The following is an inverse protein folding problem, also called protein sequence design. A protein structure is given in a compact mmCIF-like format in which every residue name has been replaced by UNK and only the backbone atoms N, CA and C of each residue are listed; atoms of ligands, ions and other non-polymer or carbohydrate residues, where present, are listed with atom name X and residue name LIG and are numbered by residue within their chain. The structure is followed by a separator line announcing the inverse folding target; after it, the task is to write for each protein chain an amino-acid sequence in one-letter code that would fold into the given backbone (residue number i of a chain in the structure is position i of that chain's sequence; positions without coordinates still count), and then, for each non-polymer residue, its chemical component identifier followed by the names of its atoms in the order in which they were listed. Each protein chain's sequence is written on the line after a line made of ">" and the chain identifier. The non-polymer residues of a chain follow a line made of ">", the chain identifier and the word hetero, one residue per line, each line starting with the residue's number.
data_IF_455626662051
#
_entry.id   IF_455626662051
#
_cell.length_a   1.000
_cell.length_b   1.000
_cell.length_c   1.000
_cell.angle_alpha   90.00
_cell.angle_beta   90.00
_cell.angle_gamma   90.00
#
_symmetry.space_group_name_H-M   'P 1'
#
loop_
_entity.id
_entity.type
_entity.pdbx_description
1 polymer ?
#
# COMPACT_ATOMS: atom_id res chain seq x y z
N UNK A 1 -19.36 -9.07 0.14
CA UNK A 1 -17.97 -8.63 0.14
C UNK A 1 -17.77 -8.20 1.23
N UNK A 2 -16.63 -8.49 1.62
CA UNK A 2 -15.75 -8.74 3.11
C UNK A 2 -15.73 -6.85 3.34
N UNK A 3 -14.94 -6.24 4.49
CA UNK A 3 -14.44 -5.16 4.30
C UNK A 3 -13.88 -5.09 5.73
N UNK A 4 -12.23 -5.24 5.12
CA UNK A 4 -11.12 -4.70 6.21
C UNK A 4 -11.41 -3.72 7.00
N UNK A 5 -10.76 -3.52 8.18
CA UNK A 5 -10.60 -2.44 9.38
C UNK A 5 -8.88 -2.83 9.32
N UNK A 6 -9.21 -1.48 10.50
CA UNK A 6 -7.69 -0.32 10.62
C UNK A 6 -7.71 -0.60 12.39
N UNK A 7 -7.39 -1.18 13.14
CA UNK A 7 -7.20 -1.11 14.43
C UNK A 7 -6.00 -0.18 14.40
N UNK A 8 -6.19 1.03 15.70
CA UNK A 8 -4.79 1.90 16.35
C UNK A 8 -4.85 1.24 17.94
N UNK A 9 -4.05 0.74 17.78
CA UNK A 9 -3.37 0.23 19.83
C UNK A 9 -2.37 1.34 20.43
N UNK A 10 -3.06 1.47 21.66
CA UNK A 10 -2.14 2.51 22.35
C UNK A 10 -1.01 1.18 22.93
N UNK A 11 -0.09 1.01 22.90
CA UNK A 11 0.96 0.40 22.93
C UNK A 11 1.05 0.24 24.58
N UNK A 12 1.26 1.14 25.64
CA UNK A 12 0.80 1.73 26.59
C UNK A 12 0.05 0.82 27.66
N UNK A 13 -1.23 1.39 27.27
CA UNK A 13 -2.31 0.83 27.87
C UNK A 13 -2.49 -0.25 28.00
N UNK A 14 -2.14 -0.74 26.09
CA UNK A 14 -2.19 -2.26 25.56
C UNK A 14 -4.18 -2.34 25.71
N UNK A 15 -4.62 -1.16 24.59
CA UNK A 15 -5.70 -1.68 24.17
C UNK A 15 -6.34 -0.69 22.87
N UNK A 16 -7.18 -0.64 22.77
CA UNK A 16 -7.68 -0.55 20.95
C UNK A 16 -7.90 0.99 21.11
N UNK A 17 -7.06 1.88 20.94
CA UNK A 17 -7.26 3.69 21.22
C UNK A 17 -8.67 3.88 20.18
N UNK A 18 -8.42 2.83 18.88
CA UNK A 18 -9.59 3.02 17.98
C UNK A 18 -9.98 2.07 16.77
N UNK A 19 -10.93 2.05 16.37
CA UNK A 19 -11.54 1.28 15.15
C UNK A 19 -11.60 1.95 13.93
N UNK A 20 -11.29 1.38 12.66
CA UNK A 20 -11.48 2.11 11.60
C UNK A 20 -12.18 0.90 10.66
N UNK A 21 -13.32 0.84 10.12
CA UNK A 21 -14.07 -0.23 8.95
C UNK A 21 -13.36 1.19 7.86
N UNK A 22 -13.90 0.02 6.58
CA UNK A 22 -14.14 0.92 5.06
C UNK A 22 -13.18 0.45 4.44
N UNK A 23 -11.86 -0.75 4.55
CA UNK A 23 -10.57 -0.85 3.77
C UNK A 23 -10.81 -1.90 2.82
N UNK A 24 -12.07 -2.06 2.70
CA UNK A 24 -12.48 -3.00 1.11
C UNK A 24 -12.50 -4.38 1.56
N UNK A 25 -12.19 -5.00 0.00
CA UNK A 25 -11.70 -6.37 0.14
C UNK A 25 -10.41 -6.57 -0.02
N UNK A 26 -9.93 -7.58 0.60
CA UNK A 26 -8.28 -8.02 1.25
C UNK A 26 -7.06 -6.69 1.12
N UNK A 27 -6.99 -6.16 2.04
CA UNK A 27 -6.20 -5.33 2.09
C UNK A 27 -5.02 -6.31 2.80
N UNK A 28 -3.89 -5.20 2.03
CA UNK A 28 -2.77 -6.70 2.33
C UNK A 28 -1.65 -5.63 3.66
N UNK A 29 -0.26 -6.13 3.53
CA UNK A 29 0.32 -5.33 4.65
C UNK A 29 0.43 -4.00 4.19
N UNK A 30 0.03 -3.28 4.97
CA UNK A 30 0.38 -1.33 4.91
C UNK A 30 1.50 -0.91 5.36
N UNK A 31 1.97 0.48 4.41
CA UNK A 31 3.22 1.09 4.83
C UNK A 31 3.30 2.58 4.82
N UNK A 32 4.05 3.15 5.82
CA UNK A 32 3.90 4.44 6.42
C UNK A 32 4.88 5.06 4.99
N UNK A 33 4.15 6.35 4.73
CA UNK A 33 4.83 6.88 3.88
C UNK A 33 5.48 8.24 4.19
N UNK A 34 6.12 9.66 3.47
CA UNK A 34 6.34 10.41 3.88
C UNK A 34 5.22 11.16 4.56
N UNK A 35 5.30 11.72 5.49
CA UNK A 35 4.51 12.60 6.14
C UNK A 35 3.36 11.84 7.21
N UNK A 36 3.57 10.46 7.43
CA UNK A 36 2.67 9.83 8.12
C UNK A 36 1.89 9.27 7.79
N UNK A 37 1.26 9.07 6.15
CA UNK A 37 0.27 8.28 5.84
C UNK A 37 0.49 6.99 5.15
N UNK A 38 -0.88 6.37 6.16
CA UNK A 38 -0.60 5.04 5.51
C UNK A 38 -1.54 4.61 3.99
N UNK A 39 -0.36 3.98 3.53
CA UNK A 39 -0.88 3.76 2.00
C UNK A 39 -1.20 1.84 2.42
N UNK A 40 -2.09 1.56 1.94
CA UNK A 40 -2.62 0.40 1.90
C UNK A 40 -3.35 -0.39 0.86
N UNK A 41 -2.76 -1.16 0.47
CA UNK A 41 -2.72 -2.08 -0.95
C UNK A 41 -3.55 -3.13 -0.89
N UNK A 42 -4.48 -3.34 -1.87
CA UNK A 42 -5.41 -4.68 -1.96
C UNK A 42 -5.49 -5.30 -3.51
N UNK A 43 -5.57 -6.46 -3.81
CA UNK A 43 -5.62 -7.36 -4.63
C UNK A 43 -7.38 -7.07 -5.56
N UNK A 44 -8.13 -6.69 -4.49
CA UNK A 44 -9.46 -5.76 -4.87
C UNK A 44 -9.71 -4.24 -5.62
N UNK A 45 -9.15 -3.43 -5.11
CA UNK A 45 -9.03 -2.11 -6.05
C UNK A 45 -7.35 -1.47 -5.76
N UNK A 46 -6.76 -1.53 -5.31
CA UNK A 46 -5.40 -1.17 -5.56
C UNK A 46 -4.59 -0.57 -4.66
N UNK A 47 -4.41 0.60 -4.35
CA UNK A 47 -3.99 1.17 -3.34
C UNK A 47 -4.86 2.39 -2.59
N UNK A 48 -5.12 2.51 -0.92
CA UNK A 48 -5.99 3.52 -0.44
C UNK A 48 -5.01 4.05 0.46
N UNK A 49 -5.20 5.52 0.25
CA UNK A 49 -4.37 6.21 1.68
C UNK A 49 -5.08 6.62 2.51
N UNK A 50 -4.70 6.04 3.62
CA UNK A 50 -5.32 7.23 4.84
C UNK A 50 -4.44 7.96 5.62
N UNK A 51 -5.34 8.67 6.63
CA UNK A 51 -4.41 10.01 7.26
C UNK A 51 -4.45 9.53 8.89
N UNK A 52 -3.63 9.31 9.22
CA UNK A 52 -4.05 8.71 10.52
C UNK A 52 -4.37 10.06 11.59
N UNK A 53 -4.19 11.08 11.43
CA UNK A 53 -4.23 12.28 12.31
C UNK A 53 -5.47 12.49 12.14
N UNK A 54 -6.18 12.60 11.03
CA UNK A 54 -7.66 12.84 10.40
C UNK A 54 -8.60 11.83 10.91
N UNK A 55 -7.87 10.33 10.71
CA UNK A 55 -8.79 9.10 10.79
C UNK A 55 -9.46 9.15 9.49
N UNK A 56 -9.21 9.79 8.61
CA UNK A 56 -10.01 9.48 7.20
C UNK A 56 -9.14 8.99 6.14
N UNK A 57 -9.95 8.64 5.10
CA UNK A 57 -9.22 8.19 3.53
C UNK A 57 -8.92 9.51 2.62
N UNK A 58 -7.49 9.74 2.52
CA UNK A 58 -7.51 10.50 1.40
C UNK A 58 -7.51 10.19 0.00
N UNK A 59 -7.42 8.80 -0.31
CA UNK A 59 -7.63 7.81 -1.02
C UNK A 59 -8.46 6.70 -0.77
N UNK A 60 -9.76 6.27 -1.11
CA UNK A 60 -10.51 5.13 -0.20
C UNK A 60 -10.33 3.98 -1.20
N UNK A 61 -11.36 2.75 -0.88
CA UNK A 61 -11.12 1.76 -1.69
C UNK A 61 -12.28 1.86 -2.92
N UNK A 62 -12.79 3.44 -3.09
CA UNK A 62 -14.10 3.40 -3.59
C UNK A 62 -13.33 4.82 -5.23
N UNK A 63 -11.87 4.81 -4.53
CA UNK A 63 -11.51 6.08 -5.37
C UNK A 63 -10.12 5.69 -4.97
N UNK A 64 -9.58 4.80 -5.01
CA UNK A 64 -8.21 4.18 -4.99
C UNK A 64 -6.84 4.56 -5.84
N UNK A 65 -5.91 4.75 -5.56
CA UNK A 65 -4.77 4.73 -6.62
C UNK A 65 -4.33 3.33 -7.37
N UNK A 66 -4.54 3.61 -8.68
CA UNK A 66 -4.72 2.43 -9.64
C UNK A 66 -2.86 2.45 -10.10
N UNK A 67 -1.72 2.33 -9.50
CA UNK A 67 -0.24 2.30 -10.60
C UNK A 67 -0.62 1.42 -11.25
N UNK A 68 -0.03 2.06 -12.68
CA UNK A 68 -0.26 1.38 -14.27
C UNK A 68 -1.86 1.46 -14.47
N UNK A 69 -2.94 1.94 -14.40
CA UNK A 69 -3.97 1.70 -14.80
C UNK A 69 -4.69 0.02 -13.99
N UNK A 70 -3.73 -0.40 -13.51
CA UNK A 70 -4.83 -1.61 -12.76
C UNK A 70 -5.46 -1.36 -11.10
N UNK A 71 -6.19 -1.62 -11.31
CA UNK A 71 -7.07 -1.54 -9.98
C UNK A 71 -6.50 -2.72 -8.64
N UNK A 72 -5.35 -3.45 -8.51
CA UNK A 72 -4.66 -4.32 -7.89
C UNK A 72 -3.23 -3.98 -7.57
N UNK A 73 -3.04 -4.18 -5.94
CA UNK A 73 -1.89 -3.54 -5.76
C UNK A 73 -1.64 -5.14 -4.15
N UNK A 74 -0.71 -5.56 -5.09
CA UNK A 74 -0.58 -6.22 -3.70
C UNK A 74 0.56 -6.33 -2.17
N UNK A 75 1.47 -5.44 -2.64
CA UNK A 75 2.38 -5.00 -1.37
C UNK A 75 2.78 -3.50 -2.01
N UNK A 76 3.13 -2.87 -0.80
CA UNK A 76 3.73 -1.67 -1.52
C UNK A 76 5.18 -1.21 0.13
N UNK A 77 5.68 -0.14 -0.48
CA UNK A 77 6.96 -0.11 0.17
C UNK A 77 7.21 0.97 -0.30
N UNK A 78 8.24 2.01 1.02
CA UNK A 78 9.15 3.13 0.51
C UNK A 78 10.50 2.90 0.57
N UNK A 79 11.40 3.27 -0.03
CA UNK A 79 12.82 3.18 -0.04
C UNK A 79 13.28 4.08 0.82
N UNK A 80 14.73 4.05 1.48
CA UNK A 80 15.34 5.43 2.48
C UNK A 80 15.08 7.03 1.67
N UNK A 81 15.18 7.18 0.34
CA UNK A 81 14.68 8.73 -0.44
C UNK A 81 13.13 8.75 0.04
N UNK A 82 12.37 7.72 0.11
CA UNK A 82 11.04 8.56 0.54
C UNK A 82 10.17 7.57 -1.10
N UNK A 83 10.91 7.06 -1.77
CA UNK A 83 10.15 6.88 -3.24
C UNK A 83 8.96 5.74 -3.15
N UNK A 84 7.92 6.00 -3.65
CA UNK A 84 7.04 4.79 -3.29
C UNK A 84 7.13 3.89 -4.40
N UNK A 85 7.00 2.14 -3.98
CA UNK A 85 6.59 1.23 -4.92
C UNK A 85 5.72 0.42 -4.74
N UNK A 86 4.73 -0.14 -5.61
CA UNK A 86 3.95 -1.04 -5.53
C UNK A 86 4.19 -2.04 -6.18
N UNK A 87 3.47 -3.67 -5.95
CA UNK A 87 3.58 -4.17 -6.69
C UNK A 87 2.35 -4.76 -7.34
N UNK A 88 2.69 -4.92 -8.84
CA UNK A 88 1.48 -5.41 -9.87
C UNK A 88 1.44 -7.25 -9.83
N UNK A 89 -0.15 -7.84 -8.85
CA UNK A 89 0.49 -9.36 -8.77
C UNK A 89 -0.05 -10.45 -9.98
N UNK A 90 0.35 -10.54 -10.85
CA UNK A 90 0.24 -11.30 -11.96
C UNK A 90 0.62 -12.72 -11.62
N UNK A 91 -0.55 -13.39 -11.36
CA UNK A 91 -0.68 -14.61 -10.93
C UNK A 91 -0.44 -15.85 -12.20
N UNK A 92 -0.58 -15.37 -13.19
CA UNK A 92 -0.32 -16.20 -14.42
C UNK A 92 0.58 -16.16 -15.59
N UNK A 93 1.67 -15.29 -14.66
CA UNK A 93 2.38 -14.24 -15.54
C UNK A 93 3.44 -13.70 -15.01
N UNK A 94 4.59 -13.52 -14.82
CA UNK A 94 5.31 -12.11 -14.82
C UNK A 94 5.33 -10.78 -13.97
N UNK A 95 4.94 -10.58 -13.05
CA UNK A 95 4.87 -9.44 -11.93
C UNK A 95 5.76 -8.27 -12.45
N UNK A 96 4.91 -7.06 -11.80
CA UNK A 96 5.78 -5.98 -11.48
C UNK A 96 5.90 -5.23 -10.55
N UNK A 97 7.23 -4.88 -10.34
CA UNK A 97 7.05 -3.83 -9.39
C UNK A 97 6.80 -2.30 -9.86
N UNK A 98 6.57 -1.33 -9.47
CA UNK A 98 6.58 -0.04 -10.74
C UNK A 98 6.73 0.80 -9.21
N UNK A 99 8.10 1.51 -9.43
CA UNK A 99 8.27 3.10 -8.88
C UNK A 99 7.68 3.85 -9.13
N UNK A 100 6.52 4.50 -8.15
CA UNK A 100 5.77 5.81 -8.62
C UNK A 100 6.44 7.21 -8.03
N UNK A 101 6.35 8.39 -8.89
CA UNK A 101 6.40 9.44 -8.42
C UNK A 101 5.38 10.10 -7.25
N UNK A 102 5.63 11.47 -7.24
CA UNK A 102 4.80 12.31 -5.82
C UNK A 102 3.46 12.66 -6.51
N UNK A 103 3.43 12.93 -7.85
CA UNK A 103 2.00 12.67 -8.54
C UNK A 103 1.20 11.49 -8.68
N UNK A 104 2.12 10.45 -8.40
CA UNK A 104 2.02 8.70 -8.34
C UNK A 104 1.49 8.08 -9.58
N UNK A 105 2.19 8.86 -10.56
CA UNK A 105 2.88 8.17 -12.17
C UNK A 105 3.88 7.45 -11.66
N UNK A 106 3.43 6.34 -12.88
CA UNK A 106 4.65 5.41 -12.90
C UNK A 106 5.56 5.64 -13.12
N UNK A 107 6.64 5.80 -13.16
CA UNK A 107 8.44 6.20 -13.56
C UNK A 107 9.13 5.26 -13.92
N UNK A 108 8.88 4.47 -12.95
CA UNK A 108 9.49 2.99 -13.76
C UNK A 108 9.00 1.81 -13.14
N UNK A 109 9.24 0.64 -14.37
CA UNK A 109 9.09 -0.61 -13.97
C UNK A 109 10.07 -1.39 -13.80
N UNK A 110 9.55 -2.71 -13.50
CA UNK A 110 10.75 -3.43 -12.70
C UNK A 110 10.04 -5.18 -12.90
N UNK A 111 10.26 -5.64 -14.09
CA UNK A 111 10.13 -7.43 -13.80
C UNK A 111 10.41 -8.03 -12.46
N UNK A 112 9.18 -8.88 -12.15
CA UNK A 112 9.41 -9.43 -10.86
C UNK A 112 9.07 -11.27 -11.09
N UNK A 113 8.94 -11.93 -10.45
CA UNK A 113 8.67 -13.32 -10.33
C UNK A 113 6.68 -13.09 -10.49
N UNK A 114 6.58 -14.37 -10.53
CA UNK A 114 4.90 -14.69 -10.41
C UNK A 114 4.52 -14.37 -9.09
N UNK A 115 2.61 -13.77 -9.66
CA UNK A 115 2.80 -13.11 -7.88
C UNK A 115 2.96 -12.45 -6.51
N UNK A 116 4.09 -11.54 -6.84
CA UNK A 116 4.54 -10.93 -5.47
C UNK A 116 3.92 -10.09 -4.85
N UNK A 117 3.94 -10.59 -3.60
CA UNK A 117 3.77 -10.06 -2.32
C UNK A 117 3.94 -9.11 -1.57
N UNK A 118 5.60 -9.10 -1.39
CA UNK A 118 6.21 -7.84 -0.58
C UNK A 118 6.98 -7.13 -1.38
N UNK A 119 7.34 -6.21 -0.98
CA UNK A 119 8.92 -5.38 -0.68
C UNK A 119 9.43 -5.21 0.27
N UNK A 120 11.23 -5.24 0.06
CA UNK A 120 11.90 -4.81 0.75
C UNK A 120 12.75 -4.36 0.85
N UNK A 121 13.46 -3.02 1.15
CA UNK A 121 14.80 -2.40 0.47
C UNK A 121 16.07 -2.61 1.64
N UNK A 122 16.79 -2.51 1.21
CA UNK A 122 18.59 -2.87 2.54
C UNK A 122 19.51 -2.20 1.42
N UNK A 123 20.43 -1.09 2.45
CA UNK A 123 21.30 -0.82 2.12
C UNK A 123 22.66 -1.13 1.77
N UNK A 124 23.22 -1.04 0.59
CA UNK A 124 24.47 -1.57 0.57
C UNK A 124 25.46 -0.86 1.17
N UNK A 125 26.62 -1.77 1.49
CA UNK A 125 27.49 -1.14 2.09
C UNK A 125 28.17 -0.23 0.86
N UNK A 126 29.13 0.81 1.17
CA UNK A 126 29.88 1.45 -0.40
C UNK A 126 31.07 1.40 -0.11
#
# INVERSE_FOLDING_TARGET
>A
GGNGSLSVVDPVAVDEAAHHGGFGEFPGVPAFGLFGLLHVPSFAYGLAVWEPASGSFSRSPTDPLTPGGVASVSGVAFDPSGRLYTLLPRCSEPGAALRLDESREVTREFPVGTCPIRIAFTALPG
#
